data_IF_981487542272
#
_entry.id   IF_981487542272
#
_cell.length_a   1.000
_cell.length_b   1.000
_cell.length_c   1.000
_cell.angle_alpha   90.00
_cell.angle_beta   90.00
_cell.angle_gamma   90.00
#
_symmetry.space_group_name_H-M   'P 1'
#
loop_
_entity.id
_entity.type
_entity.pdbx_description
1 polymer ?
#
# COMPACT_ATOMS: atom_id res chain seq x y z
N UNK A 1 -3.49 8.03 -17.35
CA UNK A 1 -3.85 8.17 -15.82
C UNK A 1 -5.09 8.97 -15.79
N UNK A 2 -5.28 10.01 -15.93
CA UNK A 2 -6.40 10.92 -15.92
C UNK A 2 -7.57 10.47 -15.71
N UNK A 3 -7.74 9.57 -17.25
CA UNK A 3 -9.26 9.44 -17.62
C UNK A 3 -9.61 7.85 -16.52
N UNK A 4 -9.14 6.93 -16.10
CA UNK A 4 -9.04 6.08 -15.41
C UNK A 4 -9.26 6.81 -13.79
N UNK A 5 -8.33 7.38 -13.27
CA UNK A 5 -8.64 7.40 -11.81
C UNK A 5 -10.06 8.53 -11.91
N UNK A 6 -10.32 9.15 -13.11
CA UNK A 6 -11.43 10.07 -12.96
C UNK A 6 -13.02 9.16 -12.70
N UNK A 7 -12.83 8.02 -13.55
CA UNK A 7 -13.87 7.15 -13.85
C UNK A 7 -13.72 6.29 -12.12
N UNK A 8 -12.68 5.95 -11.69
CA UNK A 8 -12.99 4.99 -10.20
C UNK A 8 -13.22 5.75 -9.47
N UNK A 9 -12.82 7.34 -9.24
CA UNK A 9 -12.89 8.15 -8.25
C UNK A 9 -14.53 8.65 -8.35
N UNK A 10 -15.52 8.89 -9.20
CA UNK A 10 -16.52 8.97 -10.16
C UNK A 10 -17.55 7.72 -9.59
N UNK A 11 -17.33 6.29 -9.61
CA UNK A 11 -17.98 5.57 -9.19
C UNK A 11 -18.16 5.78 -7.49
N UNK A 12 -16.95 6.02 -6.95
CA UNK A 12 -17.05 5.85 -5.56
C UNK A 12 -17.84 6.94 -4.79
N UNK A 13 -17.90 8.20 -5.83
CA UNK A 13 -18.45 9.27 -5.19
C UNK A 13 -20.07 9.10 -5.17
N UNK A 14 -20.36 7.89 -6.12
CA UNK A 14 -21.65 8.51 -7.18
C UNK A 14 -22.22 6.64 -6.13
N UNK A 15 -21.33 5.65 -5.11
CA UNK A 15 -22.08 5.19 -4.05
C UNK A 15 -21.47 5.49 -3.29
N UNK A 16 -21.20 6.74 -2.80
CA UNK A 16 -21.47 7.43 -1.07
C UNK A 16 -20.36 7.85 -0.30
N UNK A 17 -19.03 7.09 -1.04
CA UNK A 17 -17.94 6.72 -0.69
C UNK A 17 -17.22 8.75 -0.55
N UNK A 18 -16.69 8.97 0.34
CA UNK A 18 -16.42 10.64 0.02
C UNK A 18 -14.71 10.45 0.29
N UNK A 19 -14.08 9.24 1.18
CA UNK A 19 -13.04 9.43 1.31
C UNK A 19 -12.13 8.56 1.08
N UNK A 20 -11.29 7.92 0.10
CA UNK A 20 -10.65 6.57 -0.04
C UNK A 20 -9.11 6.61 -0.29
N UNK A 21 -8.47 5.16 -0.44
CA UNK A 21 -7.13 5.21 -0.14
C UNK A 21 -6.74 4.26 -1.34
N UNK A 22 -5.92 5.03 -2.03
CA UNK A 22 -5.33 4.32 -3.05
C UNK A 22 -4.08 3.93 -2.99
N UNK A 23 -3.26 2.15 -3.55
CA UNK A 23 -2.22 1.87 -3.21
C UNK A 23 -1.70 1.54 -5.15
N UNK A 24 -0.68 2.82 -5.19
CA UNK A 24 0.05 2.86 -6.79
C UNK A 24 0.98 2.60 -6.39
N UNK A 25 1.49 0.79 -6.69
CA UNK A 25 2.31 0.80 -6.74
C UNK A 25 3.67 0.24 -8.10
N UNK A 26 2.80 0.61 -9.49
CA UNK A 26 3.83 0.41 -10.33
C UNK A 26 3.53 1.84 -11.35
N UNK A 27 5.35 1.73 -11.50
CA UNK A 27 5.77 2.91 -12.19
C UNK A 27 6.30 2.74 -13.63
N UNK A 28 6.40 2.30 -14.55
CA UNK A 28 6.73 1.61 -15.33
C UNK A 28 6.96 3.44 -15.99
N UNK A 29 7.88 3.17 -17.38
CA UNK A 29 7.91 4.27 -18.36
C UNK A 29 6.88 5.22 -18.77
N UNK A 30 6.56 6.41 -18.29
CA UNK A 30 5.53 7.26 -19.08
C UNK A 30 4.29 7.30 -17.55
N UNK A 31 4.75 6.77 -16.84
CA UNK A 31 3.71 6.73 -15.22
C UNK A 31 4.93 6.82 -14.32
N UNK A 32 5.64 7.95 -14.38
CA UNK A 32 6.85 8.52 -13.72
C UNK A 32 5.79 9.52 -12.73
N UNK A 33 4.47 10.19 -13.22
CA UNK A 33 3.93 11.21 -12.60
C UNK A 33 2.40 10.80 -12.85
N UNK A 34 2.19 9.15 -12.31
CA UNK A 34 1.02 9.20 -12.17
C UNK A 34 0.21 9.56 -10.76
N UNK A 35 0.72 9.24 -9.84
CA UNK A 35 0.59 10.26 -8.48
C UNK A 35 -0.06 11.55 -8.73
N UNK A 36 0.67 12.20 -9.10
CA UNK A 36 0.45 14.21 -9.24
C UNK A 36 -0.98 14.18 -10.30
N UNK A 37 -1.02 13.32 -11.72
CA UNK A 37 -2.22 13.38 -12.22
C UNK A 37 -3.45 12.53 -11.29
N UNK A 38 -3.46 11.48 -10.63
CA UNK A 38 -4.19 11.46 -9.11
C UNK A 38 -5.00 12.31 -8.38
N UNK A 39 -3.55 13.30 -7.58
CA UNK A 39 -3.84 14.32 -7.40
C UNK A 39 -4.79 15.43 -7.60
N UNK A 40 -4.59 15.41 -9.22
CA UNK A 40 -5.15 16.58 -9.71
C UNK A 40 -6.69 16.10 -10.05
N UNK A 41 -6.77 14.45 -9.96
CA UNK A 41 -7.64 14.31 -10.34
C UNK A 41 -9.06 14.53 -8.91
N UNK A 42 -8.59 13.82 -7.81
CA UNK A 42 -8.86 13.96 -6.80
C UNK A 42 -9.53 15.48 -6.52
N UNK A 43 -8.62 16.47 -6.84
CA UNK A 43 -8.55 17.90 -6.64
C UNK A 43 -9.56 18.00 -7.30
N UNK A 44 -9.64 17.72 -8.40
CA UNK A 44 -11.26 18.46 -9.63
C UNK A 44 -12.53 17.86 -9.53
N UNK A 45 -12.32 15.91 -8.72
CA UNK A 45 -13.39 15.62 -8.44
C UNK A 45 -14.18 16.29 -6.59
N UNK A 46 -13.35 16.82 -5.87
CA UNK A 46 -13.92 17.29 -4.80
C UNK A 46 -13.76 16.19 -3.91
N UNK A 47 -13.37 15.36 -4.49
CA UNK A 47 -13.20 13.67 -2.90
C UNK A 47 -11.70 14.05 -2.55
N UNK A 48 -11.57 13.43 -1.02
CA UNK A 48 -10.50 13.33 -0.40
C UNK A 48 -10.46 12.22 -0.45
N UNK A 49 -8.83 12.65 -0.42
CA UNK A 49 -7.99 11.18 -0.51
C UNK A 49 -6.75 10.59 0.05
N UNK A 50 -6.54 9.67 0.45
CA UNK A 50 -5.15 9.05 0.70
C UNK A 50 -4.45 8.40 -0.58
N UNK A 51 -3.23 9.27 -1.06
CA UNK A 51 -2.88 8.13 -2.09
C UNK A 51 -1.20 7.74 -1.79
N UNK A 52 -0.73 7.07 -1.98
CA UNK A 52 0.19 5.82 -1.44
C UNK A 52 1.37 6.24 -2.40
N UNK A 53 2.44 6.41 -2.25
CA UNK A 53 3.43 6.12 -2.70
C UNK A 53 3.80 4.42 -2.87
N UNK A 54 3.43 3.73 -3.67
CA UNK A 54 3.93 2.44 -3.76
C UNK A 54 5.08 1.80 -4.11
N UNK A 55 5.88 0.65 -3.58
CA UNK A 55 6.91 0.29 -4.52
C UNK A 55 7.36 -1.14 -4.96
N UNK A 56 7.74 -1.42 -5.61
CA UNK A 56 8.17 -2.73 -6.11
C UNK A 56 9.63 -2.62 -6.18
N UNK A 57 10.83 -3.51 -5.78
CA UNK A 57 12.05 -3.27 -5.66
C UNK A 57 12.69 -4.34 -6.37
N UNK A 58 12.36 -5.62 -5.62
CA UNK A 58 12.70 -6.99 -6.37
C UNK A 58 11.89 -7.21 -6.90
N UNK A 59 12.92 -7.53 -8.27
CA UNK A 59 12.24 -8.34 -9.35
C UNK A 59 13.33 -9.92 -9.99
N UNK A 60 12.44 -10.53 -10.79
CA UNK A 60 12.65 -11.39 -11.35
C UNK A 60 13.75 -11.93 -11.22
N UNK A 61 14.79 -11.79 -11.44
CA UNK A 61 16.38 -11.52 -11.84
C UNK A 61 16.92 -11.26 -10.42
N UNK A 62 16.90 -10.90 -9.37
CA UNK A 62 16.97 -10.87 -8.41
C UNK A 62 16.41 -12.05 -6.70
N UNK A 63 15.74 -12.77 -7.87
CA UNK A 63 14.64 -13.94 -6.75
C UNK A 63 13.25 -13.16 -6.43
N UNK A 64 13.14 -12.01 -6.56
CA UNK A 64 11.59 -11.78 -6.63
C UNK A 64 10.90 -12.18 -7.49
N UNK A 65 9.01 -11.90 -7.38
CA UNK A 65 8.00 -12.47 -8.19
C UNK A 65 7.62 -11.69 -9.17
N UNK A 66 7.91 -10.07 -9.33
CA UNK A 66 7.40 -9.47 -10.62
C UNK A 66 8.05 -9.00 -11.41
N UNK A 67 7.69 -8.95 -12.51
CA UNK A 67 8.80 -8.90 -13.96
C UNK A 67 9.76 -7.72 -13.53
N UNK A 68 10.91 -8.14 -13.67
CA UNK A 68 11.69 -7.04 -13.79
C UNK A 68 11.68 -5.61 -14.33
N UNK A 69 10.92 -4.95 -15.40
CA UNK A 69 10.16 -3.72 -15.82
C UNK A 69 9.29 -3.03 -14.87
N UNK A 70 8.89 -3.97 -13.81
CA UNK A 70 8.13 -3.09 -12.92
C UNK A 70 9.16 -2.63 -11.70
N UNK A 71 9.68 -3.29 -11.26
CA UNK A 71 10.94 -2.57 -10.36
C UNK A 71 11.34 -1.34 -10.88
N UNK A 72 11.79 -0.90 -9.33
CA UNK A 72 12.34 0.75 -9.48
C UNK A 72 13.63 0.70 -8.61
N UNK A 73 14.75 0.94 -8.57
CA UNK A 73 15.92 1.31 -8.09
C UNK A 73 15.12 2.01 -6.65
N UNK A 74 16.03 1.63 -5.26
CA UNK A 74 15.37 2.12 -4.17
C UNK A 74 15.80 3.73 -3.82
N UNK A 75 16.58 4.70 -4.40
CA UNK A 75 16.81 6.06 -4.52
C UNK A 75 15.53 6.42 -5.59
N UNK A 76 15.14 6.08 -6.44
CA UNK A 76 14.48 6.60 -6.94
C UNK A 76 12.89 6.26 -6.23
N UNK A 77 12.78 5.54 -5.62
CA UNK A 77 11.63 5.42 -4.51
C UNK A 77 11.65 6.22 -3.51
N UNK A 78 12.49 6.11 -2.56
CA UNK A 78 13.21 6.98 -1.62
C UNK A 78 12.55 8.89 -2.24
N UNK A 79 13.13 9.10 -3.47
CA UNK A 79 13.81 10.31 -3.90
C UNK A 79 12.01 10.92 -4.22
N UNK A 80 11.32 9.92 -5.32
CA UNK A 80 9.95 10.41 -5.55
C UNK A 80 8.93 10.42 -4.54
N UNK A 81 9.09 9.54 -3.23
CA UNK A 81 8.17 9.52 -2.23
C UNK A 81 8.39 10.53 -1.71
N UNK A 82 9.71 11.30 -1.47
CA UNK A 82 10.07 12.42 -0.49
C UNK A 82 9.73 13.65 -1.09
N UNK A 83 9.51 13.87 -2.48
CA UNK A 83 8.80 14.68 -3.29
C UNK A 83 7.26 14.93 -3.58
N UNK A 84 6.75 13.76 -3.41
CA UNK A 84 5.25 13.62 -3.27
C UNK A 84 4.44 14.06 -2.16
N UNK A 85 5.23 13.81 -0.66
CA UNK A 85 4.88 14.18 0.91
C UNK A 85 5.46 15.87 0.67
N UNK A 86 6.37 16.34 0.20
CA UNK A 86 6.62 17.71 0.20
C UNK A 86 5.66 18.92 -0.61
N UNK A 87 5.44 18.21 -1.69
CA UNK A 87 4.45 18.99 -2.64
C UNK A 87 2.72 18.92 -2.46
N UNK A 88 2.72 17.50 -2.19
CA UNK A 88 0.88 17.60 -1.86
C UNK A 88 0.42 17.27 -0.92
N UNK A 89 0.96 16.51 0.39
CA UNK A 89 1.03 16.44 1.91
C UNK A 89 -0.14 17.07 2.32
N UNK A 90 -0.68 17.55 3.01
CA UNK A 90 -1.60 18.56 3.96
C UNK A 90 -2.31 17.72 4.92
N UNK A 91 -1.90 18.62 5.79
CA UNK A 91 -1.92 18.09 7.69
C UNK A 91 -3.05 18.79 8.44
N UNK A 92 -3.85 20.18 7.47
CA UNK A 92 -4.60 20.32 8.39
C UNK A 92 -5.95 19.36 8.78
N UNK A 93 -7.12 19.66 9.37
CA UNK A 93 -7.86 19.53 9.81
C UNK A 93 -8.82 19.38 8.19
N UNK A 94 -9.49 18.11 8.13
CA UNK A 94 -10.13 18.43 6.58
C UNK A 94 -9.23 18.24 5.41
N UNK A 95 -8.26 17.91 5.81
CA UNK A 95 -7.37 17.51 4.50
C UNK A 95 -7.81 17.00 2.84
N UNK A 96 -7.53 17.62 1.74
CA UNK A 96 -8.22 16.58 1.16
C UNK A 96 -7.52 16.10 0.32
N UNK A 97 -5.92 16.13 0.46
CA UNK A 97 -4.75 15.13 -0.16
C UNK A 97 -3.92 14.99 1.13
N UNK A 98 -3.74 13.26 1.53
CA UNK A 98 -2.63 13.01 1.99
C UNK A 98 -2.15 11.86 1.52
N UNK A 99 -0.49 12.15 1.82
CA UNK A 99 0.61 11.31 0.94
C UNK A 99 0.87 10.49 2.07
N UNK A 100 0.70 8.69 1.64
CA UNK A 100 1.87 7.96 2.86
C UNK A 100 2.47 7.17 2.11
N UNK A 101 3.30 6.90 2.35
CA UNK A 101 4.34 5.56 1.82
C UNK A 101 3.93 3.90 1.83
N UNK A 102 3.83 3.19 0.64
CA UNK A 102 3.59 1.73 0.73
C UNK A 102 4.11 0.46 0.17
N UNK A 103 5.14 0.64 0.88
CA UNK A 103 6.25 -0.98 0.45
C UNK A 103 5.01 -1.86 -0.07
N UNK A 104 5.15 -1.95 -0.96
CA UNK A 104 4.67 -3.22 -1.42
C UNK A 104 4.08 -4.55 -0.72
N UNK A 105 4.93 -4.88 -0.61
CA UNK A 105 4.96 -6.07 0.42
C UNK A 105 6.85 -6.77 0.77
N UNK A 106 6.58 -7.81 1.84
CA UNK A 106 8.08 -8.40 2.13
C UNK A 106 8.53 -9.14 1.22
N UNK A 107 7.82 -9.33 0.29
CA UNK A 107 8.17 -9.99 -1.15
C UNK A 107 8.16 -9.64 -2.44
N UNK A 108 7.77 -8.51 -2.23
CA UNK A 108 8.23 -7.93 -3.60
C UNK A 108 9.37 -6.21 -3.44
N UNK A 109 9.76 -6.09 -2.34
CA UNK A 109 10.61 -5.29 -2.05
C UNK A 109 11.33 -5.63 -0.55
N UNK A 110 12.74 -5.35 -1.57
CA UNK A 110 13.85 -5.43 -0.25
C UNK A 110 13.68 -4.81 0.95
N UNK A 111 14.09 -5.70 1.91
CA UNK A 111 14.46 -5.34 3.55
C UNK A 111 14.93 -3.71 3.91
N UNK A 112 15.99 -3.53 3.25
CA UNK A 112 16.13 -1.87 3.02
C UNK A 112 15.51 -0.94 2.66
N UNK A 113 14.31 -1.40 1.73
CA UNK A 113 13.50 -0.49 1.70
C UNK A 113 12.18 -0.04 2.14
N UNK A 114 11.92 -1.69 2.71
CA UNK A 114 10.95 -1.24 3.72
C UNK A 114 11.32 -0.84 5.51
N UNK A 115 12.51 -0.66 5.68
CA UNK A 115 13.33 -0.25 6.53
C UNK A 115 13.57 1.22 6.33
N UNK A 116 14.13 1.28 5.08
CA UNK A 116 14.17 3.19 4.67
C UNK A 116 12.91 3.95 4.70
N UNK A 117 11.97 3.29 4.11
CA UNK A 117 10.42 3.90 3.51
C UNK A 117 9.62 4.29 4.97
N UNK A 118 9.93 3.30 5.85
CA UNK A 118 9.56 3.72 7.47
C UNK A 118 10.17 4.44 8.13
N UNK A 119 11.87 4.70 8.26
CA UNK A 119 12.69 5.32 8.75
C UNK A 119 11.87 6.93 7.94
N UNK A 120 11.89 7.19 6.65
CA UNK A 120 11.60 8.37 5.72
C UNK A 120 9.79 8.98 6.67
N UNK A 121 9.13 7.32 6.47
CA UNK A 121 7.85 8.17 7.19
C UNK A 121 7.55 8.72 8.42
N UNK A 122 8.51 8.07 9.45
CA UNK A 122 8.68 8.50 10.93
C UNK A 122 9.24 9.87 10.15
N UNK A 123 10.62 10.60 10.37
CA UNK A 123 11.11 11.65 9.93
C UNK A 123 10.41 13.13 8.89
N UNK A 124 9.22 12.38 8.24
CA UNK A 124 8.41 13.21 7.88
C UNK A 124 7.00 13.15 8.07
N UNK A 125 6.48 12.34 9.49
CA UNK A 125 5.23 12.08 9.85
C UNK A 125 3.99 12.10 9.52
N UNK A 126 4.29 11.22 8.73
CA UNK A 126 3.72 10.47 7.34
C UNK A 126 3.07 9.28 7.86
N UNK A 127 1.95 8.86 7.36
CA UNK A 127 1.54 6.96 7.13
C UNK A 127 2.09 6.30 6.67
N UNK A 128 2.48 5.09 7.20
CA UNK A 128 2.63 3.79 6.38
C UNK A 128 1.66 2.83 5.89
N UNK A 129 1.73 2.27 5.06
CA UNK A 129 1.00 0.95 4.18
C UNK A 129 1.93 0.02 3.57
N UNK A 130 1.05 -1.45 4.39
CA UNK A 130 1.70 -3.16 3.29
C UNK A 130 0.55 -3.71 3.01
N UNK A 131 0.62 -4.38 2.04
CA UNK A 131 0.43 -6.16 2.31
C UNK A 131 1.04 -6.94 2.73
N UNK A 132 -0.16 -7.73 3.46
CA UNK A 132 0.44 -8.67 5.27
C UNK A 132 -0.18 -9.76 4.66
N UNK A 133 0.19 -10.91 4.63
CA UNK A 133 -0.46 -12.08 4.81
C UNK A 133 -1.73 -12.27 4.09
N UNK A 134 -1.56 -12.47 3.00
CA UNK A 134 -2.27 -11.92 1.77
C UNK A 134 -3.00 -13.72 1.05
N UNK A 135 -1.86 -14.38 0.87
CA UNK A 135 -1.88 -15.92 0.28
C UNK A 135 -0.99 -16.99 0.92
N UNK A 136 -0.94 -18.11 0.73
CA UNK A 136 -0.75 -19.22 1.38
C UNK A 136 0.67 -18.94 0.92
N UNK A 137 1.09 -19.36 0.05
CA UNK A 137 2.11 -19.09 -0.67
C UNK A 137 3.09 -17.86 -0.03
N UNK A 138 3.00 -16.77 0.28
CA UNK A 138 3.77 -15.93 1.05
C UNK A 138 4.16 -16.52 2.61
N UNK A 139 3.44 -17.38 2.47
CA UNK A 139 3.60 -17.95 4.66
C UNK A 139 4.70 -18.80 4.09
N UNK A 140 5.08 -19.56 2.99
CA UNK A 140 5.67 -20.53 3.31
C UNK A 140 7.06 -19.90 2.54
N UNK A 141 7.35 -18.61 1.46
CA UNK A 141 8.28 -17.97 1.24
C UNK A 141 9.07 -17.30 2.50
N UNK A 142 8.18 -16.95 3.51
CA UNK A 142 8.45 -16.01 4.44
C UNK A 142 8.96 -17.26 5.59
N UNK A 143 8.74 -18.16 5.68
CA UNK A 143 9.59 -19.33 6.33
C UNK A 143 10.90 -20.16 5.84
N UNK A 144 10.36 -20.45 4.46
CA UNK A 144 11.94 -20.91 3.58
C UNK A 144 12.82 -19.56 3.98
N UNK A 145 12.87 -18.53 3.66
CA UNK A 145 13.71 -17.83 2.81
C UNK A 145 14.40 -16.68 4.36
N UNK A 146 13.14 -16.63 5.31
CA UNK A 146 13.26 -15.89 6.63
C UNK A 146 13.12 -16.91 7.89
N UNK A 147 12.95 -17.71 7.87
CA UNK A 147 12.94 -18.66 8.75
C UNK A 147 11.13 -18.03 9.93
N UNK A 148 10.54 -17.45 9.70
CA UNK A 148 9.58 -16.19 10.24
C UNK A 148 8.29 -16.55 9.26
N UNK A 149 6.97 -16.12 10.46
CA UNK A 149 5.58 -16.17 9.28
C UNK A 149 5.83 -14.82 9.07
N UNK A 150 4.47 -14.97 7.81
CA UNK A 150 4.79 -13.85 7.14
C UNK A 150 4.39 -12.31 8.27
N UNK A 151 3.43 -12.32 8.99
CA UNK A 151 3.18 -11.35 9.93
C UNK A 151 4.36 -10.77 10.51
N UNK A 152 5.32 -12.25 11.28
CA UNK A 152 6.71 -11.66 12.17
C UNK A 152 7.80 -11.27 11.10
N UNK A 153 7.73 -11.81 9.77
CA UNK A 153 8.44 -11.08 8.62
C UNK A 153 8.12 -9.12 8.58
N UNK A 154 7.03 -9.46 8.95
CA UNK A 154 6.40 -7.81 8.15
C UNK A 154 6.48 -6.82 9.59
N UNK A 155 6.60 -7.10 10.72
CA UNK A 155 6.64 -6.55 11.81
C UNK A 155 8.43 -6.03 11.87
N UNK A 156 9.30 -7.19 11.51
CA UNK A 156 10.25 -7.07 12.00
C UNK A 156 11.17 -6.52 10.95
N UNK A 157 10.85 -6.13 9.79
CA UNK A 157 11.61 -5.97 8.81
C UNK A 157 10.91 -4.17 8.59
N UNK A 158 9.85 -3.53 8.54
CA UNK A 158 9.28 -2.41 9.54
C UNK A 158 9.97 -1.69 10.34
N UNK A 159 10.79 -2.53 11.09
CA UNK A 159 11.29 -1.98 12.52
C UNK A 159 10.26 -1.51 13.35
N UNK A 160 8.88 -1.66 13.44
CA UNK A 160 7.99 -0.80 13.87
C UNK A 160 8.05 -1.41 15.40
N UNK A 161 8.26 -0.09 15.86
CA UNK A 161 8.28 -0.31 17.64
C UNK A 161 6.92 -0.43 18.09
N UNK A 162 5.72 0.11 16.98
CA UNK A 162 4.42 1.30 17.46
C UNK A 162 3.04 0.27 16.75
N UNK A 163 3.40 -0.57 16.58
CA UNK A 163 2.09 -1.97 16.40
C UNK A 163 1.03 -1.68 17.56
N UNK A 164 1.86 -1.35 18.44
CA UNK A 164 0.68 -0.98 19.86
C UNK A 164 0.20 0.28 19.62
N UNK A 165 1.09 1.39 19.26
CA UNK A 165 0.20 3.18 19.08
C UNK A 165 0.64 3.54 18.07
N UNK A 166 0.19 3.18 16.67
CA UNK A 166 -0.13 4.05 15.91
C UNK A 166 -2.03 4.27 15.77
N UNK A 167 -1.76 5.59 15.91
CA UNK A 167 -3.62 5.56 15.50
C UNK A 167 -3.77 6.04 14.09
N UNK A 168 -4.50 4.83 13.72
CA UNK A 168 -5.00 5.01 12.21
C UNK A 168 -4.64 3.74 11.10
N UNK A 169 -3.93 2.72 12.06
CA UNK A 169 -3.65 1.20 11.21
C UNK A 169 -5.24 0.91 11.49
N UNK A 170 -5.70 0.25 10.56
CA UNK A 170 -7.49 -0.55 10.98
C UNK A 170 -6.68 -2.00 11.60
N UNK A 171 -7.15 -1.36 12.85
CA UNK A 171 -6.89 -2.43 14.20
C UNK A 171 -8.00 -3.56 13.83
N UNK A 172 -7.16 -4.77 13.21
CA UNK A 172 -7.12 -6.60 13.38
C UNK A 172 -7.10 -6.68 14.76
N UNK A 173 -8.36 -7.28 15.36
CA UNK A 173 -7.66 -7.53 17.08
C UNK A 173 -6.88 -8.97 16.56
N UNK A 174 -6.23 -9.41 17.74
CA UNK A 174 -5.56 -10.63 17.73
C UNK A 174 -6.23 -12.33 16.98
N UNK A 175 -6.49 -11.95 15.85
CA UNK A 175 -6.81 -13.85 15.53
C UNK A 175 -6.18 -14.83 15.67
N UNK A 176 -6.87 -15.43 16.30
CA UNK A 176 -6.18 -17.11 16.26
C UNK A 176 -5.28 -17.58 14.63
N UNK A 177 -5.12 -18.91 15.38
CA UNK A 177 -4.48 -19.50 14.17
C UNK A 177 -5.22 -19.90 12.71
N UNK A 178 -6.47 -19.58 12.80
CA UNK A 178 -7.63 -19.71 11.82
C UNK A 178 -8.16 -18.31 10.58
N UNK A 179 -7.41 -17.62 11.33
CA UNK A 179 -7.51 -16.03 10.21
C UNK A 179 -7.19 -16.37 8.87
N UNK A 180 -6.51 -16.91 8.44
CA UNK A 180 -6.18 -17.54 6.39
C UNK A 180 -7.63 -18.07 6.23
N UNK A 181 -7.87 -18.82 7.23
CA UNK A 181 -9.42 -19.64 6.73
C UNK A 181 -10.71 -18.87 6.79
N UNK A 182 -10.75 -17.89 7.19
CA UNK A 182 -11.89 -16.98 7.11
C UNK A 182 -11.92 -16.12 6.04
N UNK A 183 -10.76 -15.57 4.89
CA UNK A 183 -10.69 -14.76 3.70
C UNK A 183 -11.14 -15.34 2.81
N UNK A 184 -11.74 -16.77 2.84
CA UNK A 184 -12.47 -17.46 1.89
C UNK A 184 -13.96 -17.44 1.96
N UNK A 185 -14.43 -16.55 1.35
CA UNK A 185 -15.56 -15.78 0.72
C UNK A 185 -17.15 -17.36 0.98
N UNK A 186 -17.85 -17.19 1.64
CA UNK A 186 -18.78 -18.53 1.51
C UNK A 186 -19.71 -18.35 0.28
N UNK A 187 -19.50 -19.32 -0.52
CA UNK A 187 -20.46 -19.11 -1.55
C UNK A 187 -21.92 -19.04 -1.32
N UNK A 188 -22.19 -18.31 -1.83
CA UNK A 188 -23.72 -17.69 -1.59
C UNK A 188 -25.30 -19.11 -2.38
N UNK A 189 -25.41 -19.63 -1.07
CA UNK A 189 -26.64 -20.57 -1.35
C UNK A 189 -27.64 -19.86 -2.32
N UNK A 190 -28.24 -20.66 -3.07
CA UNK A 190 -29.42 -20.21 -3.96
C UNK A 190 -30.39 -19.82 -2.89
N UNK A 191 -30.99 -18.60 -3.24
CA UNK A 191 -32.13 -18.20 -2.10
C UNK A 191 -33.14 -18.67 -3.86
N UNK A 192 -34.14 -19.56 -3.33
CA UNK A 192 -35.05 -19.97 -3.79
C UNK A 192 -36.31 -18.66 -3.83
N UNK A 193 -36.82 -18.65 -4.69
CA UNK A 193 -38.14 -18.09 -5.16
C UNK A 193 -39.29 -18.55 -4.21
N UNK A 194 -39.90 -17.99 -3.60
CA UNK A 194 -41.07 -18.15 -3.52
C UNK A 194 -42.23 -17.60 -4.28
#
# INVERSE_FOLDING_TARGET
MAVASKVALAELLLSGCTTAADHHYLFPDGLEHAIDVQVQSVRELGMRAMLTRGSMSLGEADGGLPPQQTVQQGEVILADSQRLIETYHERDDGAQIQIALAPCSPFSVTPQIMAESAALAEKLDVRLHTHLAETLDEEDFCLQRFGLRTRRCGHRRLSLPQLEHAPGLWHLPDPGPDCCRRAAWPRRGRLGVQ
#
